data_IF_543301618920
#
_entry.id   IF_543301618920
#
_cell.length_a   1.000
_cell.length_b   1.000
_cell.length_c   1.000
_cell.angle_alpha   90.00
_cell.angle_beta   90.00
_cell.angle_gamma   90.00
#
_symmetry.space_group_name_H-M   'P 1'
#
loop_
_entity.id
_entity.type
_entity.pdbx_description
1 polymer ?
#
# COMPACT_ATOMS: atom_id res chain seq x y z
N UNK A 1 25.50 -22.25 -4.34
CA UNK A 1 24.86 -22.60 -3.20
C UNK A 1 23.13 -22.62 -3.65
N UNK A 2 22.36 -23.45 -3.41
CA UNK A 2 21.24 -23.77 -3.80
C UNK A 2 20.02 -23.47 -2.48
N UNK A 3 19.31 -22.06 -2.88
CA UNK A 3 18.56 -21.43 -2.29
C UNK A 3 17.11 -22.28 -2.13
N UNK A 4 16.82 -23.61 -3.05
CA UNK A 4 16.11 -24.32 -2.39
C UNK A 4 16.31 -24.94 -0.74
N UNK A 5 17.28 -25.32 -0.62
CA UNK A 5 17.81 -25.45 1.10
C UNK A 5 17.30 -24.49 2.10
N UNK A 6 17.25 -23.49 1.89
CA UNK A 6 16.86 -22.34 2.81
C UNK A 6 15.50 -23.03 3.23
N UNK A 7 14.88 -23.04 4.75
CA UNK A 7 13.97 -23.33 4.80
C UNK A 7 12.56 -22.22 4.43
N UNK A 8 11.55 -22.79 4.54
CA UNK A 8 10.42 -22.43 3.71
C UNK A 8 9.82 -21.10 4.48
N UNK A 9 10.44 -21.60 6.00
CA UNK A 9 10.04 -20.95 7.76
C UNK A 9 10.33 -19.75 7.53
N UNK A 10 11.97 -19.43 6.77
CA UNK A 10 12.72 -18.50 7.36
C UNK A 10 12.31 -17.18 6.12
N UNK A 11 12.20 -17.85 4.94
CA UNK A 11 11.57 -17.15 4.12
C UNK A 11 9.95 -16.16 4.27
N UNK A 12 9.55 -17.28 4.77
CA UNK A 12 8.07 -16.69 5.43
C UNK A 12 8.08 -15.92 6.68
N UNK A 13 8.84 -15.71 7.04
CA UNK A 13 9.14 -14.57 8.12
C UNK A 13 9.32 -13.59 7.57
N UNK A 14 10.53 -13.87 6.84
CA UNK A 14 10.74 -12.22 5.61
C UNK A 14 10.00 -11.71 4.95
N UNK A 15 8.97 -12.77 4.17
CA UNK A 15 7.76 -11.86 3.36
C UNK A 15 6.73 -11.74 4.18
N UNK A 16 6.14 -11.90 5.37
CA UNK A 16 5.61 -12.05 6.40
C UNK A 16 5.82 -10.09 7.33
N UNK A 17 7.35 -9.95 7.82
CA UNK A 17 7.22 -9.23 8.32
C UNK A 17 7.54 -7.59 7.32
N UNK A 18 7.61 -8.64 6.06
CA UNK A 18 8.11 -6.99 4.67
C UNK A 18 6.47 -6.59 4.31
N UNK A 19 5.64 -7.49 4.58
CA UNK A 19 4.29 -7.52 4.22
C UNK A 19 3.45 -6.58 5.77
N UNK A 20 4.12 -6.49 6.84
CA UNK A 20 3.13 -5.94 7.78
C UNK A 20 3.98 -4.63 7.68
N UNK A 21 5.64 -4.25 7.45
CA UNK A 21 5.93 -3.53 7.56
C UNK A 21 5.19 -2.19 6.91
N UNK A 22 4.92 -2.67 5.10
CA UNK A 22 4.12 -1.97 4.23
C UNK A 22 3.01 -1.66 4.42
N UNK A 23 2.25 -2.80 4.65
CA UNK A 23 1.16 -2.15 5.59
C UNK A 23 0.94 -1.14 6.81
N UNK A 24 1.74 -0.95 7.55
CA UNK A 24 1.90 0.00 8.42
C UNK A 24 2.22 1.48 7.57
N UNK A 25 3.70 1.41 6.71
CA UNK A 25 3.75 2.27 6.31
C UNK A 25 2.35 2.77 5.51
N UNK A 26 2.22 2.37 4.84
CA UNK A 26 0.55 2.73 3.70
C UNK A 26 -0.62 3.33 4.60
N UNK A 27 -0.63 2.60 5.97
CA UNK A 27 -1.51 3.22 7.04
C UNK A 27 -1.07 5.04 7.98
N UNK A 28 0.30 4.42 7.76
CA UNK A 28 0.64 5.93 8.24
C UNK A 28 0.48 6.96 7.36
N UNK A 29 0.43 7.01 6.09
CA UNK A 29 0.60 7.56 4.96
C UNK A 29 -0.54 8.04 4.96
N UNK A 30 -1.25 7.52 4.84
CA UNK A 30 -2.60 7.51 4.82
C UNK A 30 -3.45 8.68 5.94
N UNK A 31 -2.85 8.17 7.10
CA UNK A 31 -3.59 8.99 8.17
C UNK A 31 -2.98 10.18 8.41
N UNK A 32 -1.35 10.57 7.79
CA UNK A 32 -0.61 12.05 7.93
C UNK A 32 -1.34 12.92 6.86
N UNK A 33 -2.02 11.63 5.59
CA UNK A 33 -2.41 12.82 4.56
C UNK A 33 -3.77 13.64 5.14
N UNK A 34 -4.44 12.47 5.75
CA UNK A 34 -5.86 12.85 6.74
C UNK A 34 -5.85 14.19 7.62
N UNK A 35 -4.47 13.94 7.86
CA UNK A 35 -4.34 14.81 9.43
C UNK A 35 -4.36 16.86 8.61
N UNK A 36 -3.75 16.37 7.37
CA UNK A 36 -3.50 17.82 6.29
C UNK A 36 -5.00 18.44 5.76
N UNK A 37 -5.00 19.67 6.86
CA UNK A 37 -6.50 20.30 6.32
C UNK A 37 -6.13 20.90 4.86
N UNK A 38 -7.11 20.99 3.96
CA UNK A 38 -7.01 21.68 2.63
C UNK A 38 -8.08 22.81 2.75
N UNK A 39 -7.46 24.16 2.69
CA UNK A 39 -8.32 24.86 2.59
C UNK A 39 -8.08 25.48 1.27
N UNK A 40 -9.45 26.52 1.52
CA UNK A 40 -9.89 26.71 -0.33
C UNK A 40 -8.40 28.43 -0.85
N UNK A 41 -7.84 27.35 -2.09
CA UNK A 41 -6.51 28.23 -2.19
C UNK A 41 -5.59 27.94 -1.59
N UNK A 42 -5.13 26.75 -0.29
CA UNK A 42 -4.18 26.59 -0.10
C UNK A 42 -3.30 25.39 -0.85
N UNK A 43 -2.40 25.64 -2.16
CA UNK A 43 -1.93 24.69 -2.81
C UNK A 43 -1.33 23.77 -2.38
N UNK A 44 -0.37 24.45 -1.48
CA UNK A 44 0.77 24.01 -0.20
C UNK A 44 0.40 22.58 0.47
N UNK A 45 -0.28 22.60 1.36
CA UNK A 45 -0.93 21.73 2.34
C UNK A 45 -1.77 20.54 0.78
N UNK A 46 -1.86 21.23 -0.36
CA UNK A 46 -3.15 20.26 -1.27
C UNK A 46 -1.56 19.01 -1.66
N UNK A 47 -0.23 19.97 -1.89
CA UNK A 47 0.58 18.99 -2.75
C UNK A 47 0.83 18.00 -1.62
N UNK A 48 1.22 18.40 -0.46
CA UNK A 48 1.68 17.55 1.08
C UNK A 48 0.90 16.45 1.01
N UNK A 49 -0.45 16.72 0.75
CA UNK A 49 -1.47 15.57 1.31
C UNK A 49 -1.51 14.86 0.12
N UNK A 50 -1.71 15.53 -1.05
CA UNK A 50 -1.22 14.45 -2.30
C UNK A 50 -0.37 13.63 -2.10
N UNK A 51 1.12 14.13 -2.28
CA UNK A 51 2.31 13.22 -2.02
C UNK A 51 2.06 12.45 -1.43
N UNK A 52 1.34 12.41 0.14
CA UNK A 52 1.14 11.17 1.03
C UNK A 52 0.12 10.59 0.70
N UNK A 53 -0.89 10.97 -0.50
CA UNK A 53 -1.58 10.13 -0.83
C UNK A 53 -1.28 8.87 -2.02
N UNK A 54 -0.16 9.39 -2.98
CA UNK A 54 0.76 8.82 -3.56
C UNK A 54 1.49 7.67 -3.19
N UNK A 55 2.42 8.29 -2.08
CA UNK A 55 3.02 7.18 -1.55
C UNK A 55 2.41 5.90 -0.77
N UNK A 56 1.61 6.65 -0.39
CA UNK A 56 0.39 5.70 -0.04
C UNK A 56 0.24 4.47 -1.51
N UNK A 57 -0.56 4.99 -1.99
CA UNK A 57 -0.90 3.87 -3.41
C UNK A 57 0.40 2.95 -3.75
N UNK A 58 1.41 3.64 -3.89
CA UNK A 58 2.93 2.74 -4.02
C UNK A 58 3.30 1.89 -3.02
N UNK A 59 2.99 2.31 -2.15
CA UNK A 59 3.29 0.93 -0.92
C UNK A 59 2.34 -0.05 -1.15
N UNK A 60 0.79 0.36 -1.59
CA UNK A 60 -0.27 -0.49 -1.39
C UNK A 60 0.47 -1.50 -2.60
N UNK A 61 0.53 -0.42 -4.25
CA UNK A 61 0.94 -1.62 -4.73
C UNK A 61 2.38 -2.58 -4.53
N UNK A 62 2.95 -2.24 -3.40
CA UNK A 62 4.27 -3.13 -3.38
C UNK A 62 3.70 -3.59 -2.39
N UNK A 63 2.58 -4.31 -1.67
CA UNK A 63 2.43 -5.64 -0.76
C UNK A 63 1.77 -6.10 -1.75
N UNK A 64 0.74 -5.95 -2.72
CA UNK A 64 0.45 -6.79 -3.75
C UNK A 64 1.70 -7.46 -4.54
N UNK A 65 2.29 -6.77 -4.61
CA UNK A 65 3.86 -7.55 -5.57
C UNK A 65 4.53 -8.75 -4.75
N UNK A 66 4.91 -7.74 -3.43
CA UNK A 66 5.30 -8.57 -2.55
C UNK A 66 4.66 -10.23 -1.81
N UNK A 67 3.44 -9.74 -2.11
CA UNK A 67 2.63 -10.78 -1.80
C UNK A 67 2.67 -11.96 -2.82
N UNK A 68 2.21 -11.58 -4.50
CA UNK A 68 3.06 -12.02 -5.30
C UNK A 68 4.17 -13.19 -4.76
N UNK A 69 5.53 -12.37 -5.35
CA UNK A 69 6.67 -13.36 -4.75
C UNK A 69 6.28 -14.05 -3.77
N UNK A 70 6.18 -13.80 -2.40
CA UNK A 70 5.67 -15.21 -1.09
C UNK A 70 5.22 -16.01 -2.09
N UNK A 71 3.76 -15.86 -2.46
CA UNK A 71 3.16 -17.09 -2.99
C UNK A 71 3.67 -17.64 -4.25
N UNK A 72 4.62 -17.14 -4.76
CA UNK A 72 5.89 -17.68 -5.79
C UNK A 72 6.33 -18.68 -5.32
N UNK A 73 7.59 -18.45 -3.88
CA UNK A 73 8.05 -19.18 -3.05
C UNK A 73 7.47 -19.80 -1.76
N UNK A 74 6.23 -20.61 -2.18
CA UNK A 74 5.49 -20.89 -1.44
C UNK A 74 5.12 -20.72 0.26
N UNK A 75 5.61 -19.52 0.37
CA UNK A 75 5.63 -18.66 2.01
C UNK A 75 3.84 -18.51 2.26
N UNK A 76 3.25 -18.27 0.82
CA UNK A 76 1.97 -17.84 1.57
C UNK A 76 1.31 -18.59 0.74
N UNK A 77 -0.09 -19.19 1.10
CA UNK A 77 -0.94 -19.98 0.23
C UNK A 77 -2.03 -19.31 -0.95
N UNK A 78 -2.13 -19.79 -2.42
CA UNK A 78 -2.94 -19.14 -3.15
C UNK A 78 -4.12 -18.18 -2.52
N UNK A 79 -4.59 -18.89 -1.96
CA UNK A 79 -5.67 -18.07 -1.47
C UNK A 79 -5.54 -17.16 -0.83
N UNK A 80 -4.42 -16.87 0.35
CA UNK A 80 -4.19 -15.66 0.96
C UNK A 80 -3.51 -14.61 0.26
N UNK A 81 -2.65 -15.04 -0.99
CA UNK A 81 -2.78 -14.01 -2.27
C UNK A 81 -3.31 -13.34 -2.55
N UNK A 82 -4.65 -14.18 -3.49
CA UNK A 82 -5.81 -13.51 -3.91
C UNK A 82 -6.94 -13.09 -2.90
N UNK A 83 -6.58 -13.08 -1.76
CA UNK A 83 -7.40 -12.20 -0.78
C UNK A 83 -6.69 -11.00 -0.58
N UNK A 84 -5.19 -10.66 -0.57
CA UNK A 84 -4.73 -9.62 -0.58
C UNK A 84 -4.78 -9.27 -1.45
N UNK A 85 -4.49 -9.56 -2.53
CA UNK A 85 -4.62 -8.97 -3.99
C UNK A 85 -6.00 -8.33 -4.50
N UNK A 86 -7.12 -9.20 -3.98
CA UNK A 86 -8.60 -8.32 -3.89
C UNK A 86 -8.98 -7.28 -2.52
N UNK A 87 -7.86 -7.16 -1.44
CA UNK A 87 -7.67 -6.05 -0.67
C UNK A 87 -7.14 -5.00 -0.89
N UNK A 88 -6.05 -5.03 -1.58
CA UNK A 88 -5.01 -3.99 -2.73
C UNK A 88 -5.70 -3.68 -3.32
N UNK A 89 -6.59 -4.21 -4.15
CA UNK A 89 -7.19 -3.49 -5.32
C UNK A 89 -8.47 -2.82 -4.73
N UNK A 90 -8.88 -2.82 -3.76
CA UNK A 90 -10.30 -2.27 -3.50
C UNK A 90 -9.66 -0.52 -2.57
N UNK A 91 -8.18 -1.26 -2.12
CA UNK A 91 -8.03 0.11 -1.05
C UNK A 91 -7.01 1.01 -2.36
N UNK A 92 -7.24 0.32 -3.49
CA UNK A 92 -6.06 1.52 -4.73
C UNK A 92 -7.30 2.16 -5.12
N UNK A 93 -8.40 1.90 -5.25
CA UNK A 93 -9.66 1.92 -5.70
C UNK A 93 -10.27 3.27 -4.82
N UNK A 94 -10.23 3.29 -3.46
CA UNK A 94 -10.50 3.96 -2.11
C UNK A 94 -10.42 5.45 -2.83
N UNK A 95 -8.38 5.24 -2.54
CA UNK A 95 -7.62 6.11 -2.21
C UNK A 95 -7.62 6.67 -3.88
N UNK A 96 -7.89 5.96 -4.92
CA UNK A 96 -7.99 6.80 -6.24
C UNK A 96 -9.18 7.88 -5.98
N UNK A 97 -10.34 7.35 -5.48
CA UNK A 97 -11.62 8.33 -5.35
C UNK A 97 -11.41 9.27 -4.62
N UNK A 98 -10.94 9.16 -3.56
CA UNK A 98 -10.18 10.21 -2.09
C UNK A 98 -9.68 11.03 -2.86
N UNK A 99 -9.00 10.91 -3.56
CA UNK A 99 -7.56 11.96 -4.33
C UNK A 99 -8.25 12.18 -5.42
N UNK A 100 -9.42 11.78 -6.18
CA UNK A 100 -10.71 12.48 -6.97
C UNK A 100 -11.14 13.63 -6.45
N UNK A 101 -11.67 12.98 -5.38
CA UNK A 101 -12.34 13.88 -4.83
C UNK A 101 -12.13 14.93 -3.99
N UNK A 102 -10.63 15.00 -3.35
CA UNK A 102 -9.79 16.70 -3.68
C UNK A 102 -9.29 17.23 -4.80
N UNK A 103 -8.94 17.09 -5.97
CA UNK A 103 -8.99 17.43 -6.55
C UNK A 103 -10.41 18.36 -7.37
N UNK A 104 -11.52 17.77 -7.04
CA UNK A 104 -12.60 18.35 -7.30
C UNK A 104 -12.78 19.59 -6.42
N UNK A 105 -12.60 19.05 -5.27
CA UNK A 105 -13.07 20.73 -4.18
C UNK A 105 -11.80 21.49 -4.53
N UNK A 106 -10.55 21.03 -5.16
CA UNK A 106 -9.60 22.74 -5.39
C UNK A 106 -10.14 23.32 -6.55
N UNK A 107 -10.27 22.73 -7.10
CA UNK A 107 -10.96 23.18 -8.74
C UNK A 107 -12.45 23.84 -8.80
N UNK A 108 -13.14 24.02 -7.55
CA UNK A 108 -14.55 24.30 -7.59
C UNK A 108 -13.97 26.08 -6.77
#
# INVERSE_FOLDING_TARGET
>A
MDITQKSPKQFRFTFVTRLQNLSLDAIENIYYANEIFIGKGDSKSAEKRLALQHKAMTTIKLIAYVAEMAMTQRCILPKQFEQIAKLTTDCLRLLGGWINSDKKRLSS
#
